data_IF_777642539377
#
_entry.id   IF_777642539377
#
_cell.length_a   1.000
_cell.length_b   1.000
_cell.length_c   1.000
_cell.angle_alpha   90.00
_cell.angle_beta   90.00
_cell.angle_gamma   90.00
#
_symmetry.space_group_name_H-M   'P 1'
#
loop_
_entity.id
_entity.type
_entity.pdbx_description
1 polymer ?
#
# COMPACT_ATOMS: atom_id res chain seq x y z
N UNK A 1 0.77 -2.84 -1.92
CA UNK A 1 1.78 -4.39 -1.09
C UNK A 1 0.49 -4.79 -0.44
N UNK A 2 0.88 -5.77 0.65
CA UNK A 2 -0.77 -6.50 1.47
C UNK A 2 -0.86 -7.75 1.28
N UNK A 3 -2.22 -7.77 1.26
CA UNK A 3 -3.46 -8.92 1.14
C UNK A 3 -4.00 -8.88 -0.09
N UNK A 4 -3.75 -9.53 -1.43
CA UNK A 4 -4.67 -9.47 -2.27
C UNK A 4 -5.87 -9.26 -2.52
N UNK A 5 -6.17 -8.70 -3.67
CA UNK A 5 -7.87 -8.52 -3.79
C UNK A 5 -9.01 -8.39 -2.24
N UNK A 6 -8.56 -8.59 -1.27
CA UNK A 6 -9.13 -7.88 0.23
C UNK A 6 -10.21 -6.83 -0.09
N UNK A 7 -9.74 -6.17 -0.95
CA UNK A 7 -10.65 -5.06 -1.18
C UNK A 7 -12.12 -5.82 -2.21
N UNK A 8 -11.77 -6.78 -2.71
CA UNK A 8 -13.11 -6.87 -3.95
C UNK A 8 -13.88 -7.72 -2.85
N UNK A 9 -13.55 -8.41 -1.94
CA UNK A 9 -13.84 -9.91 -0.78
C UNK A 9 -14.62 -8.85 0.00
N UNK A 10 -14.06 -7.59 0.39
CA UNK A 10 -15.14 -6.91 1.82
C UNK A 10 -16.13 -6.40 0.12
N UNK A 11 -15.85 -5.81 -0.62
CA UNK A 11 -17.13 -5.23 -1.57
C UNK A 11 -18.31 -6.16 -1.84
N UNK A 12 -17.60 -7.28 -1.76
CA UNK A 12 -18.69 -8.49 -2.42
C UNK A 12 -19.96 -9.17 -1.50
N UNK A 13 -18.89 -9.02 -0.07
CA UNK A 13 -19.48 -9.50 1.58
C UNK A 13 -19.82 -8.87 2.11
N UNK A 14 -19.39 -7.56 2.27
CA UNK A 14 -20.01 -7.40 3.34
C UNK A 14 -19.76 -5.38 3.08
N UNK A 15 -20.66 -5.03 1.66
CA UNK A 15 -20.54 -3.63 1.44
C UNK A 15 -20.87 -2.66 2.42
N UNK A 16 -21.42 -2.99 3.32
CA UNK A 16 -21.90 -2.05 4.67
C UNK A 16 -21.08 -1.27 5.31
N UNK A 17 -19.80 -2.38 4.80
CA UNK A 17 -18.26 -1.92 5.93
C UNK A 17 -18.14 -0.72 4.88
N UNK A 18 -17.92 -0.33 3.59
CA UNK A 18 -17.63 0.47 2.95
C UNK A 18 -18.03 1.61 3.08
N UNK A 19 -17.45 3.07 3.37
CA UNK A 19 -18.40 4.36 3.44
C UNK A 19 -17.45 4.83 2.76
N UNK A 20 -18.42 6.00 2.12
CA UNK A 20 -17.64 6.97 1.31
C UNK A 20 -18.14 8.44 1.91
N UNK A 21 -16.74 9.23 2.33
CA UNK A 21 -17.00 10.66 3.12
C UNK A 21 -16.11 11.23 2.38
N UNK A 22 -16.55 12.44 2.78
CA UNK A 22 -15.58 13.92 2.47
C UNK A 22 -14.39 14.18 3.36
N UNK A 23 -13.29 14.89 2.61
CA UNK A 23 -12.47 15.29 3.84
C UNK A 23 -12.78 16.00 5.11
N UNK A 24 -13.73 16.77 4.89
CA UNK A 24 -14.68 18.13 5.56
C UNK A 24 -15.16 17.36 6.89
N UNK A 25 -15.25 15.91 6.91
CA UNK A 25 -16.28 15.29 7.28
C UNK A 25 -15.42 15.03 8.40
N UNK A 26 -14.56 14.82 8.53
CA UNK A 26 -13.13 14.43 9.76
C UNK A 26 -12.11 15.44 10.14
N UNK A 27 -12.99 16.54 10.39
CA UNK A 27 -12.51 18.12 10.97
C UNK A 27 -12.54 17.56 12.85
N UNK A 28 -11.31 18.09 13.15
CA UNK A 28 -11.33 17.68 14.23
C UNK A 28 -10.60 16.09 14.92
N UNK A 29 -10.69 15.39 14.20
CA UNK A 29 -10.08 14.04 13.85
C UNK A 29 -8.58 14.22 14.04
N UNK A 30 -7.82 13.15 14.78
CA UNK A 30 -6.62 12.84 15.10
C UNK A 30 -7.02 11.71 14.46
N UNK A 31 -5.74 11.50 13.31
CA UNK A 31 -5.51 10.33 12.19
C UNK A 31 -3.98 10.53 12.70
N UNK A 32 -3.67 8.51 12.39
CA UNK A 32 -2.28 7.94 12.42
C UNK A 32 -1.77 7.84 10.57
N UNK A 33 -1.21 8.23 10.10
CA UNK A 33 -1.00 7.77 8.65
C UNK A 33 0.29 7.21 8.68
N UNK A 34 0.63 6.21 7.72
CA UNK A 34 1.41 5.36 7.91
C UNK A 34 2.53 6.48 6.54
N UNK A 35 3.75 6.41 7.42
CA UNK A 35 4.94 6.98 5.70
C UNK A 35 4.81 6.29 4.70
N UNK A 36 4.69 6.95 3.53
CA UNK A 36 4.52 6.43 2.31
C UNK A 36 5.32 6.13 1.50
N UNK A 37 6.25 5.01 1.53
CA UNK A 37 6.92 4.19 0.80
C UNK A 37 6.52 4.13 -1.12
N UNK A 38 5.14 4.78 -1.24
CA UNK A 38 4.30 4.76 -2.11
C UNK A 38 4.23 6.59 -2.42
N UNK A 39 4.75 7.22 -1.81
CA UNK A 39 4.66 9.01 -2.13
C UNK A 39 5.74 9.02 -3.51
N UNK A 40 6.51 8.69 -3.86
CA UNK A 40 7.00 8.66 -4.47
C UNK A 40 7.01 8.12 -5.68
N UNK A 41 6.11 7.43 -5.85
CA UNK A 41 5.55 6.58 -7.28
C UNK A 41 4.70 7.69 -7.71
N UNK A 42 4.28 8.50 -7.21
CA UNK A 42 3.28 9.66 -7.94
C UNK A 42 3.91 11.12 -8.18
N UNK A 43 4.91 11.48 -7.95
CA UNK A 43 5.60 12.64 -8.08
C UNK A 43 7.05 12.37 -9.04
N UNK A 44 7.30 11.84 -9.10
CA UNK A 44 8.55 11.67 -10.56
C UNK A 44 7.74 11.86 -11.83
N UNK A 45 6.22 12.04 -12.09
CA UNK A 45 6.07 11.55 -13.17
C UNK A 45 5.52 13.44 -13.58
N UNK A 46 5.58 14.35 -12.27
CA UNK A 46 5.02 15.42 -12.53
C UNK A 46 6.27 16.24 -12.63
N UNK A 47 7.77 15.55 -11.95
CA UNK A 47 8.91 16.78 -11.59
C UNK A 47 9.90 16.49 -12.37
N UNK A 48 9.13 16.01 -14.10
CA UNK A 48 9.86 15.93 -15.34
C UNK A 48 10.85 17.28 -15.77
N UNK A 49 10.88 18.70 -15.05
CA UNK A 49 11.14 19.89 -15.34
C UNK A 49 12.46 20.94 -14.73
N UNK A 50 12.98 20.04 -13.46
CA UNK A 50 13.81 20.76 -13.00
C UNK A 50 15.25 19.97 -12.93
N UNK A 51 16.07 20.20 -13.63
CA UNK A 51 17.53 19.84 -13.52
C UNK A 51 17.59 19.70 -12.16
N UNK A 52 17.98 19.71 -10.70
CA UNK A 52 19.03 20.02 -10.13
C UNK A 52 19.24 17.70 -9.54
N UNK A 53 20.53 17.75 -9.00
CA UNK A 53 20.93 16.39 -9.02
C UNK A 53 20.45 15.87 -7.00
N UNK A 54 18.97 16.99 -6.23
CA UNK A 54 18.60 17.32 -5.34
C UNK A 54 17.03 16.71 -5.22
N UNK A 55 17.08 15.71 -5.31
CA UNK A 55 15.79 14.73 -5.06
C UNK A 55 14.59 15.02 -4.35
N UNK A 56 14.31 16.60 -4.06
CA UNK A 56 13.83 16.83 -3.04
C UNK A 56 12.29 16.80 -3.26
N UNK A 57 11.65 16.21 -4.40
CA UNK A 57 10.10 15.74 -4.66
C UNK A 57 9.73 14.96 -3.11
N UNK A 58 10.26 14.38 -2.80
CA UNK A 58 9.56 13.59 -0.99
C UNK A 58 9.28 14.37 -0.15
N UNK A 59 9.90 15.27 -0.02
CA UNK A 59 9.92 16.56 0.95
C UNK A 59 8.55 17.24 0.64
N UNK A 60 8.73 17.85 -0.61
CA UNK A 60 7.54 18.63 -1.16
C UNK A 60 5.94 18.47 -0.81
N UNK A 61 6.03 16.61 -1.80
CA UNK A 61 5.03 16.10 -1.52
C UNK A 61 4.13 15.32 -0.04
N UNK A 62 5.43 15.76 0.72
CA UNK A 62 5.22 15.37 2.26
C UNK A 62 4.69 16.63 2.99
N UNK A 63 5.47 17.69 2.28
CA UNK A 63 4.75 19.35 3.06
C UNK A 63 3.30 20.12 2.99
N UNK A 64 3.06 19.74 1.22
CA UNK A 64 2.08 20.18 0.81
C UNK A 64 0.58 18.74 1.25
N UNK A 65 0.95 17.98 1.33
CA UNK A 65 -0.30 16.85 1.85
C UNK A 65 -0.45 17.10 3.16
N UNK A 66 0.72 17.14 3.89
CA UNK A 66 0.51 17.47 5.63
C UNK A 66 0.13 18.70 5.49
N UNK A 67 0.24 20.19 4.96
CA UNK A 67 -1.15 20.98 5.12
C UNK A 67 -2.13 21.21 4.83
N UNK A 68 -2.25 20.25 3.70
CA UNK A 68 -3.90 19.81 3.50
C UNK A 68 -4.90 19.05 3.96
N UNK A 69 -3.89 18.33 4.84
CA UNK A 69 -4.53 17.70 6.03
C UNK A 69 -5.29 18.77 7.14
N UNK A 70 -4.10 19.20 7.62
CA UNK A 70 -4.18 20.56 8.51
C UNK A 70 -5.43 21.67 8.57
N UNK A 71 -5.44 21.73 7.18
CA UNK A 71 -6.40 23.35 6.52
C UNK A 71 -7.98 22.39 6.57
N UNK A 72 -7.61 21.35 6.28
CA UNK A 72 -9.08 20.48 6.31
C UNK A 72 -9.57 20.16 7.45
N UNK A 73 -8.59 20.83 8.79
CA UNK A 73 -8.60 19.97 10.29
C UNK A 73 -8.44 18.78 10.96
N UNK A 74 -7.84 18.00 10.16
CA UNK A 74 -7.51 16.68 10.64
C UNK A 74 -6.17 16.85 11.13
N UNK A 75 -5.89 16.25 12.38
CA UNK A 75 -4.50 16.42 13.26
C UNK A 75 -4.06 15.14 12.61
N UNK A 76 -2.86 15.08 11.91
CA UNK A 76 -1.98 13.97 11.54
C UNK A 76 -1.06 13.48 12.46
N UNK A 77 -0.64 12.55 12.86
CA UNK A 77 0.36 11.77 13.06
C UNK A 77 0.90 10.69 12.56
N UNK A 78 2.82 10.40 11.73
CA UNK A 78 3.05 9.82 10.84
C UNK A 78 3.59 8.75 11.99
N UNK A 79 3.95 7.67 11.39
CA UNK A 79 4.50 6.49 12.04
C UNK A 79 5.56 5.82 11.17
N UNK A 80 6.51 5.62 11.46
CA UNK A 80 7.88 5.33 10.85
C UNK A 80 8.14 4.10 10.67
N UNK A 81 8.34 2.95 9.71
CA UNK A 81 8.58 1.18 9.59
C UNK A 81 10.14 1.14 10.87
N UNK A 82 10.09 0.41 11.60
CA UNK A 82 11.51 0.16 12.20
C UNK A 82 12.29 -0.92 11.47
N UNK A 83 12.51 -2.39 12.10
CA UNK A 83 12.76 -3.18 11.85
C UNK A 83 12.22 -4.39 10.83
N UNK A 84 12.39 -4.51 10.01
CA UNK A 84 11.21 -6.08 9.19
C UNK A 84 11.38 -7.41 10.20
N UNK A 85 10.06 -7.77 10.36
CA UNK A 85 10.21 -9.65 10.71
C UNK A 85 10.83 -10.02 10.00
N UNK A 86 11.36 -11.36 10.28
CA UNK A 86 12.33 -12.37 9.77
C UNK A 86 11.35 -13.03 8.67
N UNK A 87 9.69 -13.35 9.15
CA UNK A 87 8.93 -13.66 8.60
C UNK A 87 8.81 -12.77 6.88
N UNK A 88 8.91 -11.48 6.76
CA UNK A 88 8.72 -11.00 5.88
C UNK A 88 10.06 -10.99 4.62
N UNK A 89 11.07 -11.97 5.67
CA UNK A 89 12.17 -11.88 4.36
C UNK A 89 11.59 -12.52 3.25
N UNK A 90 11.43 -13.48 3.19
CA UNK A 90 10.74 -14.66 1.57
C UNK A 90 9.97 -13.23 0.55
N UNK A 91 9.18 -12.29 1.03
CA UNK A 91 8.46 -11.51 0.16
C UNK A 91 9.21 -10.10 -0.23
N UNK A 92 10.56 -9.71 0.50
CA UNK A 92 12.05 -8.86 0.45
C UNK A 92 12.45 -9.67 -0.49
N UNK A 93 13.01 -11.02 -0.37
CA UNK A 93 13.61 -11.74 -1.26
C UNK A 93 12.95 -11.33 -2.68
N UNK A 94 11.35 -11.71 -2.96
CA UNK A 94 10.65 -11.72 -4.31
C UNK A 94 10.88 -10.43 -4.73
N UNK A 95 10.65 -9.08 -3.88
CA UNK A 95 10.92 -7.93 -4.42
C UNK A 95 12.09 -7.30 -4.92
N UNK A 96 13.22 -8.12 -3.88
CA UNK A 96 14.84 -7.79 -4.83
C UNK A 96 14.74 -8.42 -6.34
N UNK A 97 13.99 -9.81 -6.19
CA UNK A 97 14.22 -10.63 -7.74
C UNK A 97 13.29 -9.87 -8.72
N UNK A 98 12.03 -9.29 -8.44
CA UNK A 98 11.33 -8.26 -9.19
C UNK A 98 12.37 -7.20 -10.04
N UNK A 99 13.40 -6.48 -9.05
CA UNK A 99 13.92 -5.21 -9.56
C UNK A 99 14.81 -5.42 -10.26
N UNK A 100 15.70 -6.69 -9.63
CA UNK A 100 16.65 -7.36 -10.55
C UNK A 100 15.75 -7.71 -12.24
N UNK A 101 14.70 -8.28 -12.39
CA UNK A 101 13.89 -8.39 -13.65
C UNK A 101 14.11 -7.10 -14.35
N UNK A 102 13.16 -5.93 -13.19
CA UNK A 102 12.95 -4.56 -13.87
C UNK A 102 13.88 -4.00 -14.20
N UNK A 103 15.48 -4.14 -13.88
CA UNK A 103 16.37 -3.40 -14.23
C UNK A 103 16.60 -4.05 -15.53
N UNK A 104 16.92 -5.23 -15.68
CA UNK A 104 16.78 -6.53 -16.98
C UNK A 104 16.29 -5.16 -18.15
N UNK A 105 14.81 -5.17 -17.69
CA UNK A 105 14.12 -4.76 -18.72
C UNK A 105 14.05 -3.42 -18.77
N UNK A 106 14.43 -2.80 -18.27
CA UNK A 106 15.15 -1.10 -18.60
C UNK A 106 16.19 -1.07 -19.05
N UNK A 107 17.33 -1.76 -19.54
CA UNK A 107 18.22 -2.04 -19.59
C UNK A 107 18.02 -2.24 -21.38
N UNK A 108 17.07 -3.39 -22.04
CA UNK A 108 16.64 -3.94 -22.66
C UNK A 108 15.23 -2.75 -23.42
N UNK A 109 15.02 -2.18 -22.63
CA UNK A 109 14.08 -1.05 -23.41
C UNK A 109 14.64 0.14 -23.71
N UNK A 110 15.80 0.57 -22.99
CA UNK A 110 16.68 1.58 -23.33
C UNK A 110 17.47 1.13 -24.38
N UNK A 111 17.97 0.06 -24.30
CA UNK A 111 18.28 -0.25 -26.04
C UNK A 111 17.54 -0.24 -27.16
N UNK A 112 15.89 -0.76 -26.61
CA UNK A 112 15.15 -0.59 -28.20
C UNK A 112 14.32 0.59 -28.38
N UNK A 113 14.84 1.50 -27.83
CA UNK A 113 14.42 2.73 -27.66
C UNK A 113 12.91 3.41 -27.12
N UNK A 114 12.06 2.87 -26.23
CA UNK A 114 11.15 2.57 -26.27
C UNK A 114 10.99 3.51 -24.71
N UNK A 115 10.61 4.67 -24.59
CA UNK A 115 10.79 5.48 -24.14
C UNK A 115 9.27 5.40 -22.92
N UNK A 116 8.27 4.40 -23.55
CA UNK A 116 7.04 4.41 -22.76
C UNK A 116 7.21 2.95 -21.67
N UNK A 117 8.02 1.99 -22.24
CA UNK A 117 8.41 1.00 -21.24
C UNK A 117 9.25 1.29 -20.41
N UNK A 118 10.45 2.05 -20.83
CA UNK A 118 11.76 2.53 -20.06
C UNK A 118 11.09 3.67 -19.13
N UNK A 119 9.99 4.38 -18.99
CA UNK A 119 9.40 5.43 -17.94
C UNK A 119 8.66 3.91 -16.84
N UNK A 120 8.39 3.12 -17.40
CA UNK A 120 7.45 2.02 -16.56
C UNK A 120 8.39 1.23 -15.88
N UNK A 121 9.61 0.91 -16.24
CA UNK A 121 10.56 0.30 -15.46
C UNK A 121 11.15 0.90 -14.47
N UNK A 122 11.46 2.20 -14.80
CA UNK A 122 11.94 3.25 -13.55
C UNK A 122 11.35 3.50 -12.96
N UNK A 123 10.06 3.69 -12.67
CA UNK A 123 9.02 4.08 -11.45
C UNK A 123 8.92 2.71 -10.77
N UNK A 124 9.51 1.24 -10.95
CA UNK A 124 9.91 0.44 -10.64
C UNK A 124 10.98 0.30 -9.52
N UNK A 125 12.20 0.23 -10.17
CA UNK A 125 13.02 0.63 -9.53
C UNK A 125 13.29 1.53 -8.19
N UNK A 126 12.55 2.79 -7.92
CA UNK A 126 12.17 3.70 -7.26
C UNK A 126 12.56 2.92 -5.57
N UNK A 127 13.87 3.35 -5.00
CA UNK A 127 14.03 2.80 -3.65
C UNK A 127 13.65 4.31 -2.46
N UNK A 128 13.07 4.15 -1.78
CA UNK A 128 13.14 5.29 -0.16
C UNK A 128 14.48 5.15 0.30
N UNK A 129 15.41 5.80 0.37
CA UNK A 129 16.60 5.68 1.08
C UNK A 129 16.50 6.30 2.36
N UNK A 130 17.35 5.71 3.36
CA UNK A 130 17.03 6.20 5.09
C UNK A 130 16.99 7.52 5.29
N UNK A 131 17.95 8.27 4.28
CA UNK A 131 18.51 9.70 4.44
C UNK A 131 17.31 10.25 4.26
N UNK A 132 16.28 9.95 3.14
CA UNK A 132 15.16 10.89 2.83
C UNK A 132 14.00 10.60 3.94
N UNK A 133 13.90 9.39 4.65
CA UNK A 133 13.63 9.32 5.79
C UNK A 133 13.42 10.30 6.79
N UNK A 134 15.02 10.32 7.14
CA UNK A 134 14.96 11.55 8.50
C UNK A 134 15.40 12.60 7.48
N UNK A 135 15.15 13.02 6.70
CA UNK A 135 14.70 14.45 5.78
C UNK A 135 13.44 14.48 6.12
N UNK A 136 12.01 13.73 5.93
CA UNK A 136 11.00 13.68 5.85
C UNK A 136 10.93 14.06 7.44
N UNK A 137 11.33 13.07 8.51
CA UNK A 137 11.24 13.36 9.99
C UNK A 137 11.28 14.66 10.41
N UNK A 138 12.46 14.85 10.26
CA UNK A 138 12.86 16.19 10.27
C UNK A 138 11.79 17.53 10.21
N UNK A 139 11.53 17.29 9.04
CA UNK A 139 10.78 18.16 8.40
C UNK A 139 9.06 18.36 9.11
N UNK A 140 8.92 16.99 9.44
CA UNK A 140 7.20 16.77 10.22
C UNK A 140 7.59 17.72 11.40
N UNK A 141 8.80 17.32 11.86
CA UNK A 141 9.45 18.02 13.44
C UNK A 141 9.16 19.49 13.43
N UNK A 142 9.53 20.00 12.51
CA UNK A 142 9.60 21.36 11.85
C UNK A 142 8.08 22.10 11.85
N UNK A 143 7.34 21.31 11.50
CA UNK A 143 5.71 21.27 11.23
C UNK A 143 5.08 21.46 12.37
N UNK A 144 5.96 20.84 13.45
CA UNK A 144 4.97 20.84 14.33
C UNK A 144 4.12 19.28 14.63
N UNK A 145 4.36 18.62 13.84
CA UNK A 145 3.53 16.99 13.60
C UNK A 145 4.26 16.30 14.34
N UNK A 146 3.34 15.11 15.05
CA UNK A 146 4.50 14.12 15.73
C UNK A 146 4.65 13.23 14.95
N UNK A 147 5.49 12.69 15.00
CA UNK A 147 6.41 11.65 14.68
C UNK A 147 6.29 10.42 15.19
N UNK A 148 6.15 9.30 15.21
CA UNK A 148 6.31 7.97 15.88
C UNK A 148 7.39 6.93 15.15
N UNK A 149 7.98 6.16 15.69
CA UNK A 149 8.78 4.99 15.50
C UNK A 149 8.52 3.59 15.84
N UNK A 150 7.97 2.98 14.72
CA UNK A 150 7.58 1.83 14.74
C UNK A 150 8.82 0.32 15.46
N UNK A 151 8.23 -0.07 16.36
CA UNK A 151 9.54 -1.36 16.39
C UNK A 151 9.83 -1.89 15.35
N UNK A 152 9.06 -2.80 14.81
CA UNK A 152 8.86 -3.43 13.88
C UNK A 152 7.76 -2.60 12.15
N UNK A 153 6.95 -3.17 12.02
CA UNK A 153 5.89 -2.65 10.63
C UNK A 153 4.77 -1.53 11.72
N UNK A 154 5.31 -0.80 11.02
CA UNK A 154 4.38 0.87 11.44
C UNK A 154 2.89 0.47 11.17
N UNK A 155 2.77 -0.51 10.20
CA UNK A 155 1.16 -0.55 10.29
C UNK A 155 0.36 -1.65 11.48
N UNK A 156 1.11 -2.32 12.11
CA UNK A 156 1.06 -3.03 13.67
C UNK A 156 1.07 -1.93 15.09
N UNK A 157 1.78 -0.80 14.46
CA UNK A 157 2.01 0.30 15.84
C UNK A 157 0.74 0.93 15.44
N UNK A 158 0.43 1.61 13.96
CA UNK A 158 -1.16 2.07 13.54
C UNK A 158 -2.03 1.65 13.70
N UNK A 159 -2.49 -0.23 13.85
CA UNK A 159 -3.69 -0.42 14.83
C UNK A 159 -3.22 -0.54 16.15
N UNK A 160 -2.38 -0.96 16.35
CA UNK A 160 -2.72 -0.44 17.99
C UNK A 160 -2.58 0.88 18.49
N UNK A 161 -2.15 1.90 17.95
CA UNK A 161 -2.62 3.11 18.36
C UNK A 161 -4.33 3.50 18.42
N UNK A 162 -4.71 3.17 17.10
CA UNK A 162 -6.46 3.01 17.15
C UNK A 162 -6.92 2.00 18.38
N UNK A 163 -6.91 1.07 18.42
CA UNK A 163 -7.20 0.03 19.42
C UNK A 163 -7.27 1.24 20.58
N UNK A 164 -5.64 1.43 20.64
CA UNK A 164 -5.83 2.00 22.29
C UNK A 164 -6.46 3.76 22.63
N UNK A 165 -7.56 3.65 21.15
CA UNK A 165 -8.41 5.41 21.33
C UNK A 165 -7.11 6.51 21.52
N UNK A 166 -6.17 6.54 21.24
CA UNK A 166 -5.03 7.68 20.86
C UNK A 166 -5.87 8.31 19.75
N UNK A 167 -6.30 7.46 18.66
CA UNK A 167 -6.30 8.16 17.12
C UNK A 167 -7.81 7.61 17.01
N UNK A 168 -8.30 8.30 15.42
CA UNK A 168 -9.55 7.96 15.33
C UNK A 168 -9.84 6.70 14.19
N UNK A 169 -8.28 7.08 13.25
CA UNK A 169 -8.05 6.03 11.77
C UNK A 169 -7.06 5.51 11.67
N UNK A 170 -6.24 4.44 11.35
CA UNK A 170 -5.22 4.39 10.30
C UNK A 170 -5.29 5.08 8.73
N UNK A 171 -4.47 5.71 8.13
CA UNK A 171 -4.83 6.10 6.80
C UNK A 171 -3.48 5.56 5.81
N UNK A 172 -3.60 4.38 5.37
CA UNK A 172 -2.91 3.67 4.54
C UNK A 172 -3.75 3.12 3.12
N UNK A 173 -3.08 2.66 2.57
CA UNK A 173 -3.48 1.98 0.91
C UNK A 173 -3.52 0.43 1.26
N UNK A 174 -2.70 0.06 2.12
CA UNK A 174 -2.44 -1.03 2.35
C UNK A 174 -2.90 -1.68 3.09
N UNK A 175 -3.91 -3.02 2.97
CA UNK A 175 -5.10 -2.95 4.02
C UNK A 175 -4.53 -4.40 5.24
N UNK A 176 -3.25 -4.72 5.29
CA UNK A 176 -2.73 -5.16 5.80
C UNK A 176 -3.37 -4.39 7.81
N UNK A 177 -3.16 -3.41 7.99
CA UNK A 177 -3.70 -2.81 9.08
C UNK A 177 -4.99 -3.45 9.39
N UNK A 178 -6.01 -3.92 9.09
CA UNK A 178 -6.87 -4.77 9.09
C UNK A 178 -6.43 -5.73 10.10
N UNK A 179 -5.90 -6.27 9.32
CA UNK A 179 -5.59 -8.13 10.66
C UNK A 179 -4.61 -8.05 11.27
N UNK A 180 -4.05 -6.79 11.49
CA UNK A 180 -3.41 -6.05 13.06
C UNK A 180 -4.60 -5.50 13.89
N UNK A 181 -5.79 -5.95 13.37
CA UNK A 181 -7.24 -4.85 13.82
C UNK A 181 -7.59 -3.59 14.46
N UNK A 182 -6.78 -2.67 12.95
CA UNK A 182 -7.27 -1.70 13.42
C UNK A 182 -8.93 -1.14 13.06
N UNK A 183 -9.21 -0.53 14.09
CA UNK A 183 -10.74 -0.75 13.68
C UNK A 183 -11.56 0.04 12.72
N UNK A 184 -10.76 1.04 12.11
CA UNK A 184 -10.89 1.99 11.03
C UNK A 184 -9.82 2.14 10.29
N UNK A 185 -9.96 2.43 9.03
CA UNK A 185 -8.95 2.15 7.54
C UNK A 185 -9.04 3.26 6.86
N UNK A 186 -9.08 4.18 6.58
CA UNK A 186 -8.75 5.13 5.67
C UNK A 186 -8.21 5.03 4.44
N UNK A 187 -8.61 4.78 3.07
CA UNK A 187 -8.12 4.82 1.91
C UNK A 187 -8.18 6.29 1.41
N UNK A 188 -7.25 6.46 0.32
CA UNK A 188 -7.24 7.74 -0.60
C UNK A 188 -7.30 8.84 0.18
N UNK A 189 -6.36 9.04 1.18
CA UNK A 189 -6.43 10.37 2.10
C UNK A 189 -5.12 10.92 1.74
N UNK A 190 -4.35 10.76 0.65
CA UNK A 190 -3.14 11.18 -0.02
C UNK A 190 -2.87 11.46 -1.36
N UNK A 191 -4.50 11.53 -2.21
CA UNK A 191 -4.20 11.56 -3.27
C UNK A 191 -4.57 13.03 -3.67
N UNK A 192 -4.39 13.59 -4.87
CA UNK A 192 -4.33 15.07 -5.14
C UNK A 192 -5.73 15.33 -5.49
N UNK A 193 -6.03 16.46 -5.35
CA UNK A 193 -7.81 16.98 -5.58
C UNK A 193 -8.12 16.85 -7.16
N UNK A 194 -7.01 17.00 -8.04
CA UNK A 194 -7.09 16.26 -9.59
C UNK A 194 -7.57 14.76 -10.10
N UNK A 195 -8.19 14.36 -9.05
CA UNK A 195 -8.48 12.89 -9.32
C UNK A 195 -9.92 13.05 -8.74
N UNK A 196 -10.22 14.05 -8.18
CA UNK A 196 -11.50 13.84 -7.39
C UNK A 196 -12.10 12.36 -6.96
N UNK A 197 -11.36 11.34 -6.37
CA UNK A 197 -12.14 10.22 -5.38
C UNK A 197 -11.98 10.60 -4.17
N UNK A 198 -13.36 10.23 -3.66
CA UNK A 198 -14.05 10.24 -2.58
C UNK A 198 -13.33 9.33 -1.68
N UNK A 199 -13.13 9.84 -0.64
CA UNK A 199 -11.52 9.08 0.61
C UNK A 199 -13.15 8.15 0.56
N UNK A 200 -12.46 6.31 0.70
CA UNK A 200 -12.90 5.36 1.17
C UNK A 200 -12.81 5.11 2.60
N UNK A 201 -13.47 5.96 3.21
CA UNK A 201 -13.46 5.18 5.07
C UNK A 201 -14.52 4.10 5.01
N UNK A 202 -13.71 2.87 5.72
CA UNK A 202 -13.75 1.96 5.89
C UNK A 202 -14.58 2.01 7.15
N UNK A 203 -15.95 2.24 7.20
CA UNK A 203 -16.00 2.26 9.07
C UNK A 203 -16.50 0.84 9.92
N UNK A 204 -15.80 0.00 10.29
CA UNK A 204 -16.76 -1.17 11.24
C UNK A 204 -16.85 -0.55 12.20
N UNK A 205 -17.95 -0.90 12.17
CA UNK A 205 -19.02 -0.85 13.50
C UNK A 205 -19.02 -2.13 13.99
N UNK A 206 -18.38 -2.59 14.50
CA UNK A 206 -18.20 -4.02 15.15
C UNK A 206 -18.34 -4.98 13.52
N UNK A 207 -17.41 -5.80 13.33
CA UNK A 207 -17.61 -7.22 12.86
C UNK A 207 -18.26 -7.59 13.91
N UNK A 208 -19.88 -7.93 14.38
CA UNK A 208 -20.10 -8.57 14.40
C UNK A 208 -20.38 -10.14 13.44
N UNK A 209 -19.54 -10.82 13.57
CA UNK A 209 -19.39 -11.98 12.76
C UNK A 209 -20.41 -13.02 12.93
N UNK A 210 -21.30 -12.52 11.39
CA UNK A 210 -22.97 -12.93 10.99
C UNK A 210 -22.70 -14.48 11.15
N UNK A 211 -21.44 -15.10 10.31
CA UNK A 211 -20.98 -16.17 9.74
C UNK A 211 -19.45 -16.07 9.87
N UNK A 212 -18.70 -17.21 10.75
CA UNK A 212 -18.02 -18.02 10.88
C UNK A 212 -17.47 -18.69 9.20
N UNK A 213 -17.12 -17.91 8.03
CA UNK A 213 -16.78 -19.63 6.84
C UNK A 213 -15.46 -20.04 7.08
N UNK A 214 -15.63 -21.04 7.65
CA UNK A 214 -14.57 -22.35 7.74
C UNK A 214 -14.53 -22.35 6.47
N UNK A 215 -13.62 -22.08 5.86
CA UNK A 215 -12.82 -22.79 4.51
C UNK A 215 -12.03 -23.32 4.99
N UNK A 216 -12.13 -24.67 4.38
CA UNK A 216 -10.73 -25.96 4.34
C UNK A 216 -9.77 -24.95 3.92
N UNK A 217 -8.36 -25.26 4.29
CA UNK A 217 -7.43 -24.79 3.62
C UNK A 217 -6.88 -25.01 2.35
N UNK A 218 -6.59 -24.32 1.46
CA UNK A 218 -6.97 -23.94 0.55
C UNK A 218 -5.68 -24.96 -0.88
N UNK A 219 -4.71 -25.64 -0.01
CA UNK A 219 -3.27 -26.61 -0.32
C UNK A 219 -4.41 -27.58 -0.87
N UNK A 220 -5.62 -28.06 -0.48
CA UNK A 220 -6.41 -29.49 -0.27
C UNK A 220 -6.95 -28.94 -1.82
N UNK A 221 -7.36 -27.92 -2.36
CA UNK A 221 -8.38 -27.36 -3.58
C UNK A 221 -7.55 -27.17 -4.59
N UNK A 222 -6.35 -26.64 -4.37
CA UNK A 222 -5.24 -26.77 -5.67
C UNK A 222 -4.53 -27.40 -5.85
N UNK A 223 -4.46 -28.96 -4.96
CA UNK A 223 -3.33 -29.96 -5.52
C UNK A 223 -4.88 -30.65 -6.48
N UNK A 224 -5.91 -30.48 -5.71
CA UNK A 224 -7.17 -31.25 -6.65
C UNK A 224 -7.58 -30.48 -8.09
N UNK A 225 -6.89 -29.21 -7.99
CA UNK A 225 -7.36 -28.37 -9.84
C UNK A 225 -5.96 -28.66 -10.24
N UNK A 226 -4.32 -28.77 -9.66
CA UNK A 226 -3.99 -29.15 -10.30
C UNK A 226 -3.99 -30.68 -11.03
N UNK A 227 -4.40 -31.48 -10.11
CA UNK A 227 -4.95 -33.02 -10.75
C UNK A 227 -5.81 -33.51 -11.93
N UNK A 228 -6.68 -32.59 -11.72
CA UNK A 228 -7.80 -32.17 -13.10
C UNK A 228 -6.95 -31.73 -14.44
N UNK A 229 -6.36 -30.22 -14.31
CA UNK A 229 -5.71 -30.19 -15.27
C UNK A 229 -4.94 -31.16 -16.03
N UNK A 230 -3.73 -31.65 -15.58
CA UNK A 230 -2.91 -32.62 -16.18
C UNK A 230 -3.41 -34.04 -16.36
N UNK A 231 -5.11 -34.69 -15.93
CA UNK A 231 -5.72 -35.48 -16.66
C UNK A 231 -6.50 -35.38 -17.93
N UNK A 232 -6.97 -33.72 -18.31
CA UNK A 232 -7.43 -33.39 -19.30
C UNK A 232 -6.20 -33.39 -20.33
N UNK A 233 -5.12 -33.13 -20.33
CA UNK A 233 -3.80 -33.12 -21.19
C UNK A 233 -3.95 -34.53 -21.76
N UNK A 234 -3.64 -35.99 -21.01
CA UNK A 234 -3.95 -37.00 -21.87
C UNK A 234 -4.96 -37.19 -22.57
N UNK A 235 -4.61 -36.80 -23.85
CA UNK A 235 -5.80 -37.19 -25.39
C UNK A 235 -6.08 -38.54 -25.59
N UNK A 236 -7.07 -39.17 -25.94
CA UNK A 236 -7.07 -40.66 -26.24
C UNK A 236 -5.74 -41.42 -27.78
N UNK A 237 -5.34 -42.18 -27.43
CA UNK A 237 -3.82 -42.86 -28.29
C UNK A 237 -4.30 -43.19 -29.56
N UNK A 238 -3.98 -42.60 -30.45
CA UNK A 238 -4.12 -42.47 -31.77
C UNK A 238 -3.72 -44.37 -32.36
N UNK A 239 -4.55 -44.52 -32.88
CA UNK A 239 -4.81 -46.27 -33.22
C UNK A 239 -3.83 -45.89 -34.69
N UNK A 240 -2.44 -46.56 -34.80
CA UNK A 240 -1.96 -46.71 -35.87
C UNK A 240 -2.70 -47.90 -37.00
N UNK A 241 -2.57 -46.83 -38.38
CA UNK A 241 -2.94 -47.58 -39.35
C UNK A 241 -1.75 -49.10 -39.79
N UNK A 242 -2.97 -49.79 -39.90
CA UNK A 242 -2.07 -51.24 -40.75
C UNK A 242 -1.81 -50.81 -42.34
#
# INVERSE_FOLDING_TARGET
MGIKDLSKVIADNAPNAIRLHEMKNYFGRKFVKMDLNCSQKVEKLQAKRQTSECDSSHLMGMFYRTIRMIDNGVKPCYVFDGKPPDMKSAELGKRTERRAEAEKGLVEAKEKGDTVAADKFERRLVKVTKEQNEDVKRLLRLMGVPVVEAPCEAEAQCAALVKANKVFATATEDMDSLTFGSNILLRHMTFSEAKKMPIKGRIDLFFQVAKVVKSEPTTAKRKAQEEKKTAKKKGPPMKKPK
#
